data_IF_463486208616
#
_entry.id   IF_463486208616
#
_cell.length_a   1.000
_cell.length_b   1.000
_cell.length_c   1.000
_cell.angle_alpha   90.00
_cell.angle_beta   90.00
_cell.angle_gamma   90.00
#
_symmetry.space_group_name_H-M   'P 1'
#
loop_
_entity.id
_entity.type
_entity.pdbx_description
1 polymer ?
#
# COMPACT_ATOMS: atom_id res chain seq x y z
N UNK A 1 16.36 -0.64 25.74
CA UNK A 1 15.66 -1.55 24.67
C UNK A 1 14.30 -1.56 25.33
N UNK A 2 13.42 -1.39 24.38
CA UNK A 2 11.92 -1.80 24.41
C UNK A 2 11.45 -2.42 24.98
N UNK A 3 10.13 -3.13 26.06
CA UNK A 3 9.82 -4.71 26.10
C UNK A 3 9.16 -4.98 24.74
N UNK A 4 8.69 -6.45 24.87
CA UNK A 4 7.90 -6.55 23.39
C UNK A 4 8.52 -6.42 22.44
N UNK A 5 9.43 -6.28 21.70
CA UNK A 5 9.97 -5.45 20.09
C UNK A 5 11.04 -6.53 19.36
N UNK A 6 11.13 -7.68 20.27
CA UNK A 6 11.80 -8.70 19.71
C UNK A 6 11.11 -9.20 18.69
N UNK A 7 11.86 -9.48 17.04
CA UNK A 7 11.11 -10.38 16.04
C UNK A 7 12.53 -11.58 15.30
N UNK A 8 11.31 -12.35 14.71
CA UNK A 8 12.05 -13.59 13.72
C UNK A 8 11.13 -13.10 12.32
N UNK A 9 12.05 -13.37 11.08
CA UNK A 9 11.87 -13.13 9.84
C UNK A 9 12.62 -14.13 9.21
N UNK A 10 11.90 -14.74 8.60
CA UNK A 10 12.35 -15.86 7.25
C UNK A 10 11.82 -15.67 5.85
N UNK A 11 12.20 -15.63 5.01
CA UNK A 11 11.28 -15.34 3.36
C UNK A 11 12.82 -16.07 2.34
N UNK A 12 11.82 -16.35 1.33
CA UNK A 12 12.31 -17.47 0.40
C UNK A 12 11.55 -16.68 -0.58
N UNK A 13 12.64 -16.45 -2.49
CA UNK A 13 11.45 -15.85 -3.39
C UNK A 13 12.58 -16.79 -4.47
N UNK A 14 11.60 -17.20 -5.68
CA UNK A 14 11.81 -17.60 -6.86
C UNK A 14 11.47 -17.17 -8.10
N UNK A 15 11.93 -16.74 -8.90
CA UNK A 15 11.52 -16.31 -10.57
C UNK A 15 12.01 -17.02 -11.25
N UNK A 16 11.35 -17.76 -12.22
CA UNK A 16 12.00 -18.35 -13.14
C UNK A 16 10.93 -17.51 -14.67
N UNK A 17 11.52 -17.15 -15.75
CA UNK A 17 11.36 -16.88 -16.87
C UNK A 17 11.52 -17.74 -18.33
N UNK A 18 10.68 -18.06 -19.34
CA UNK A 18 10.71 -18.87 -19.82
C UNK A 18 9.81 -18.12 -21.52
N UNK A 19 10.93 -18.24 -22.71
CA UNK A 19 10.39 -17.99 -23.33
C UNK A 19 10.63 -18.16 -24.87
N UNK A 20 9.74 -18.41 -25.79
CA UNK A 20 9.81 -19.21 -27.14
C UNK A 20 9.31 -18.40 -28.46
N UNK A 21 9.72 -18.31 -29.39
CA UNK A 21 9.11 -17.80 -30.32
C UNK A 21 7.80 -18.35 -30.66
N UNK A 22 7.42 -19.76 -30.03
CA UNK A 22 6.31 -20.26 -30.75
C UNK A 22 5.27 -20.30 -29.38
N UNK A 23 5.31 -20.24 -28.31
CA UNK A 23 4.51 -20.34 -27.04
C UNK A 23 4.35 -19.16 -26.02
N UNK A 24 5.33 -17.91 -26.82
CA UNK A 24 5.06 -16.69 -25.79
C UNK A 24 6.41 -16.63 -24.67
N UNK A 25 6.17 -16.05 -23.75
CA UNK A 25 6.58 -15.41 -22.79
C UNK A 25 6.27 -16.17 -21.29
N UNK A 26 6.06 -16.45 -20.58
CA UNK A 26 6.39 -16.68 -19.06
C UNK A 26 7.03 -16.57 -18.36
N UNK A 27 6.35 -16.12 -17.13
CA UNK A 27 6.95 -15.79 -15.98
C UNK A 27 5.89 -16.44 -14.72
N UNK A 28 6.94 -17.03 -13.99
CA UNK A 28 6.87 -18.01 -12.62
C UNK A 28 7.62 -16.88 -11.41
N UNK A 29 6.62 -17.09 -10.73
CA UNK A 29 6.85 -15.87 -9.18
C UNK A 29 6.54 -17.22 -8.31
N UNK A 30 7.33 -17.64 -7.06
CA UNK A 30 6.84 -18.54 -5.74
C UNK A 30 7.40 -17.63 -4.64
N UNK A 31 6.63 -17.60 -3.94
CA UNK A 31 7.75 -16.69 -2.43
C UNK A 31 6.91 -17.09 -1.16
N UNK A 32 7.87 -17.42 0.25
CA UNK A 32 7.32 -18.08 1.35
C UNK A 32 8.01 -16.79 2.03
N UNK A 33 7.14 -16.69 3.29
CA UNK A 33 7.37 -15.75 4.48
C UNK A 33 7.16 -16.08 5.64
N UNK A 34 7.90 -16.39 6.77
CA UNK A 34 7.51 -16.30 8.03
C UNK A 34 7.97 -15.25 9.23
N UNK A 35 6.84 -14.75 9.94
CA UNK A 35 7.69 -13.74 10.93
C UNK A 35 6.56 -14.05 11.98
N UNK A 36 7.77 -13.51 13.40
CA UNK A 36 7.16 -13.55 14.89
C UNK A 36 7.48 -12.10 15.04
N UNK A 37 6.41 -11.31 15.87
CA UNK A 37 6.98 -10.35 16.55
C UNK A 37 6.18 -9.71 17.72
N UNK A 38 6.89 -9.14 18.47
CA UNK A 38 5.78 -8.61 19.68
C UNK A 38 5.97 -7.23 19.04
N UNK A 39 4.30 -7.24 19.52
CA UNK A 39 3.55 -5.83 18.76
C UNK A 39 3.31 -4.31 19.55
N UNK A 40 4.13 -4.70 20.89
CA UNK A 40 4.47 -3.60 22.16
C UNK A 40 3.51 -2.56 21.49
N UNK A 41 1.62 -2.78 22.17
CA UNK A 41 0.97 -1.64 21.88
C UNK A 41 0.11 -1.24 20.99
N UNK A 42 0.45 -2.17 19.66
CA UNK A 42 -0.09 -1.77 18.20
C UNK A 42 -1.65 -1.50 18.13
N UNK A 43 -1.88 -2.74 18.49
CA UNK A 43 -3.14 -3.12 18.40
C UNK A 43 -4.40 -2.32 19.47
N UNK A 44 -3.90 -2.27 20.91
CA UNK A 44 -4.27 -1.75 22.31
C UNK A 44 -2.89 -1.13 22.51
N UNK A 45 -2.81 0.52 23.01
CA UNK A 45 -1.76 1.46 23.23
C UNK A 45 -1.68 0.92 24.63
N UNK A 46 -2.07 0.65 25.14
CA UNK A 46 -2.08 0.34 27.03
C UNK A 46 -1.10 -1.31 27.04
N UNK A 47 -1.51 -1.90 26.19
CA UNK A 47 -0.93 -3.46 26.60
C UNK A 47 0.18 -3.66 25.59
N UNK A 48 1.46 -3.84 26.51
CA UNK A 48 2.82 -4.02 26.02
C UNK A 48 2.90 -5.75 25.31
N UNK A 49 2.06 -6.34 25.80
CA UNK A 49 2.68 -7.92 25.63
C UNK A 49 2.13 -8.69 24.54
N UNK A 50 1.27 -7.90 23.60
CA UNK A 50 0.60 -8.40 22.34
C UNK A 50 1.94 -9.29 21.71
N UNK A 51 1.58 -10.30 20.95
CA UNK A 51 2.26 -10.70 19.99
C UNK A 51 1.76 -11.20 18.55
N UNK A 52 3.00 -10.69 17.50
CA UNK A 52 2.05 -11.76 16.54
C UNK A 52 2.62 -12.55 15.35
N UNK A 53 2.09 -13.84 14.92
CA UNK A 53 3.26 -14.50 14.16
C UNK A 53 1.93 -14.64 12.65
N UNK A 54 2.98 -14.40 11.62
CA UNK A 54 2.68 -14.52 10.29
C UNK A 54 2.96 -15.56 9.28
N UNK A 55 2.45 -16.34 8.55
CA UNK A 55 3.22 -17.24 7.38
C UNK A 55 2.45 -16.99 6.04
N UNK A 56 2.72 -16.41 5.54
CA UNK A 56 2.50 -16.09 3.88
C UNK A 56 3.33 -17.27 2.61
N UNK A 57 2.53 -17.92 2.06
CA UNK A 57 3.05 -18.52 0.63
C UNK A 57 2.32 -17.91 -0.36
N UNK A 58 2.93 -17.74 -1.57
CA UNK A 58 2.22 -16.74 -3.09
C UNK A 58 2.44 -17.89 -4.08
N UNK A 59 1.79 -17.83 -5.08
CA UNK A 59 2.57 -18.18 -6.64
C UNK A 59 1.78 -17.75 -7.30
N UNK A 60 2.61 -16.96 -8.70
CA UNK A 60 1.85 -16.41 -10.00
C UNK A 60 2.72 -16.91 -11.15
N UNK A 61 1.34 -17.21 -12.30
CA UNK A 61 2.06 -17.23 -13.40
C UNK A 61 1.25 -16.90 -14.10
N UNK A 62 2.40 -15.81 -15.57
CA UNK A 62 1.95 -15.21 -16.19
C UNK A 62 2.26 -15.86 -17.64
N UNK A 63 1.74 -15.49 -18.64
CA UNK A 63 1.88 -15.99 -20.36
C UNK A 63 1.46 -14.36 -20.80
N UNK A 64 2.64 -14.35 -21.55
CA UNK A 64 2.39 -13.35 -23.21
C UNK A 64 2.70 -14.06 -24.47
N UNK A 65 1.87 -13.55 -25.25
CA UNK A 65 2.10 -13.77 -26.89
C UNK A 65 1.86 -13.16 -27.55
N UNK A 66 2.78 -12.57 -28.47
CA UNK A 66 2.16 -11.75 -29.78
C UNK A 66 2.12 -12.66 -31.16
N UNK A 67 1.01 -12.40 -31.55
CA UNK A 67 0.36 -13.04 -32.67
C UNK A 67 -0.18 -11.64 -33.25
N UNK A 68 0.65 -11.61 -34.31
CA UNK A 68 0.21 -10.46 -35.51
C UNK A 68 0.07 -9.32 -35.07
N UNK A 69 -1.44 -8.66 -35.14
CA UNK A 69 -1.48 -7.46 -34.59
C UNK A 69 -2.51 -7.71 -32.99
N UNK A 70 -2.52 -8.82 -32.26
CA UNK A 70 -3.45 -9.17 -31.02
C UNK A 70 -1.80 -9.74 -30.73
N UNK A 71 -1.80 -8.88 -28.76
CA UNK A 71 -1.11 -9.37 -27.74
C UNK A 71 -1.88 -10.15 -26.92
N UNK A 72 -1.96 -11.36 -26.54
CA UNK A 72 -2.64 -12.27 -25.89
C UNK A 72 -2.21 -12.23 -24.53
N UNK A 73 -2.54 -11.94 -23.89
CA UNK A 73 -2.16 -12.26 -21.95
C UNK A 73 -3.24 -13.02 -20.83
N UNK A 74 -2.27 -13.99 -20.28
CA UNK A 74 -3.35 -14.74 -19.42
C UNK A 74 -2.06 -14.61 -17.92
N UNK A 75 -2.95 -14.60 -16.61
CA UNK A 75 -2.80 -15.00 -15.38
C UNK A 75 -3.41 -15.19 -14.23
N UNK A 76 -2.46 -16.22 -13.66
CA UNK A 76 -3.09 -16.58 -12.29
C UNK A 76 -2.32 -16.22 -11.02
N UNK A 77 -2.70 -16.07 -10.53
CA UNK A 77 -1.97 -16.12 -9.28
C UNK A 77 -2.78 -16.65 -7.65
N UNK A 78 -2.30 -17.10 -6.75
CA UNK A 78 -2.76 -18.33 -5.53
C UNK A 78 -2.02 -17.14 -3.92
N UNK A 79 -2.54 -16.91 -3.32
CA UNK A 79 -1.74 -16.30 -2.15
C UNK A 79 -2.75 -17.30 -0.83
N UNK A 80 -1.97 -17.59 0.02
CA UNK A 80 -2.30 -18.51 1.32
C UNK A 80 -1.48 -17.50 2.34
N UNK A 81 -2.04 -17.08 3.67
CA UNK A 81 -1.67 -16.46 4.52
C UNK A 81 -2.55 -17.11 6.10
N UNK A 82 -1.50 -17.22 7.14
CA UNK A 82 -1.78 -17.49 8.34
C UNK A 82 -1.28 -16.39 9.23
N UNK A 83 -2.35 -16.03 10.00
CA UNK A 83 -1.90 -15.02 10.67
C UNK A 83 -2.49 -15.35 12.15
N UNK A 84 -1.70 -15.41 13.30
CA UNK A 84 -1.96 -15.72 14.93
C UNK A 84 -1.72 -14.29 15.51
N UNK A 85 -2.63 -13.76 16.24
CA UNK A 85 -2.54 -12.51 17.36
C UNK A 85 -2.91 -13.28 18.35
N UNK A 86 -1.71 -12.97 19.86
CA UNK A 86 -1.79 -13.05 21.16
C UNK A 86 -2.16 -12.07 21.48
N UNK A 87 -3.18 -11.69 22.94
CA UNK A 87 -3.78 -10.24 23.05
C UNK A 87 -2.42 -10.58 24.65
N UNK A 88 -2.21 -11.90 24.98
CA UNK A 88 -0.46 -11.98 25.45
C UNK A 88 -0.28 -12.61 25.12
N UNK A 89 1.48 -12.48 24.90
CA UNK A 89 2.45 -13.57 23.92
C UNK A 89 2.03 -15.15 24.60
N UNK A 90 1.53 -16.03 24.25
CA UNK A 90 1.36 -17.05 24.21
C UNK A 90 -0.03 -17.52 24.46
N UNK A 91 -0.88 -16.35 24.85
CA UNK A 91 -2.23 -16.61 24.67
C UNK A 91 -2.66 -16.20 23.57
N UNK A 92 -3.21 -16.92 22.73
CA UNK A 92 -4.24 -16.85 21.61
C UNK A 92 -5.27 -15.84 21.66
N UNK A 93 -5.76 -15.10 21.18
CA UNK A 93 -7.20 -14.31 20.78
C UNK A 93 -7.66 -14.82 19.14
N UNK A 94 -6.68 -13.88 18.27
CA UNK A 94 -7.32 -14.32 16.94
C UNK A 94 -6.36 -15.46 16.27
N UNK A 95 -7.02 -16.46 15.25
CA UNK A 95 -6.27 -16.98 14.17
C UNK A 95 -6.90 -16.69 12.88
N UNK A 96 -6.39 -16.55 12.09
CA UNK A 96 -7.06 -16.56 10.63
C UNK A 96 -5.95 -17.27 9.42
N UNK A 97 -6.76 -17.94 8.37
CA UNK A 97 -6.44 -18.74 7.34
C UNK A 97 -6.93 -18.59 6.32
N UNK A 98 -6.68 -17.47 5.37
CA UNK A 98 -6.87 -16.57 4.16
C UNK A 98 -6.08 -17.50 3.35
N UNK A 99 -7.41 -17.63 2.06
CA UNK A 99 -6.96 -17.84 0.72
C UNK A 99 -7.33 -16.73 -0.27
N UNK A 100 -6.55 -16.58 -1.26
CA UNK A 100 -6.80 -15.51 -2.31
C UNK A 100 -6.33 -15.86 -3.39
N UNK A 101 -7.41 -16.62 -4.59
CA UNK A 101 -6.69 -16.67 -5.69
C UNK A 101 -7.14 -15.98 -6.73
N UNK A 102 -6.83 -15.34 -7.68
CA UNK A 102 -7.12 -14.66 -8.94
C UNK A 102 -6.91 -15.35 -9.84
N UNK A 103 -7.66 -14.71 -11.55
CA UNK A 103 -6.88 -15.14 -12.70
C UNK A 103 -7.38 -13.54 -13.55
N UNK A 104 -6.93 -14.08 -15.05
CA UNK A 104 -7.36 -12.84 -15.33
C UNK A 104 -6.82 -12.99 -17.08
N UNK A 105 -7.49 -12.86 -18.14
CA UNK A 105 -7.51 -13.29 -19.58
C UNK A 105 -7.17 -11.56 -19.98
N UNK A 106 -6.23 -11.65 -21.00
CA UNK A 106 -6.94 -9.94 -21.92
C UNK A 106 -6.07 -10.22 -23.22
N UNK A 107 -6.47 -9.40 -24.20
CA UNK A 107 -6.34 -9.26 -25.25
C UNK A 107 -6.23 -7.67 -25.65
N UNK A 108 -5.21 -7.49 -26.48
CA UNK A 108 -4.71 -5.99 -27.33
C UNK A 108 -4.84 -6.04 -28.52
N UNK A 109 -5.64 -5.66 -28.86
CA UNK A 109 -5.96 -5.65 -30.77
C UNK A 109 -4.85 -4.15 -31.31
N UNK A 110 -3.76 -4.29 -31.72
CA UNK A 110 -3.22 -2.92 -32.53
C UNK A 110 -3.88 -2.83 -33.74
N UNK A 111 -4.19 -1.66 -34.16
CA UNK A 111 -4.69 -1.09 -35.48
C UNK A 111 -4.63 0.21 -35.78
N UNK A 112 -4.68 1.18 -37.06
CA UNK A 112 -4.54 2.43 -37.25
C UNK A 112 -5.36 3.39 -36.29
N UNK A 113 -6.36 2.97 -35.87
CA UNK A 113 -7.27 3.91 -34.45
C UNK A 113 -6.25 3.49 -33.34
N UNK A 114 -5.68 2.76 -32.71
CA UNK A 114 -4.66 2.52 -31.94
C UNK A 114 -4.71 1.73 -31.40
N UNK A 115 -4.77 1.33 -29.87
CA UNK A 115 -4.52 -0.01 -29.44
C UNK A 115 -5.56 -0.29 -29.01
N UNK A 116 -7.00 -1.40 -28.75
CA UNK A 116 -8.23 -1.85 -28.23
C UNK A 116 -7.75 -3.33 -27.39
N UNK A 117 -8.32 -3.07 -25.97
CA UNK A 117 -7.99 -3.99 -25.37
C UNK A 117 -9.36 -4.85 -24.21
N UNK A 118 -9.79 -5.69 -24.51
CA UNK A 118 -10.55 -6.73 -23.69
C UNK A 118 -9.64 -7.44 -22.49
N UNK A 119 -10.66 -7.57 -21.99
CA UNK A 119 -10.28 -8.53 -21.02
C UNK A 119 -10.92 -8.65 -19.66
N UNK A 120 -11.01 -9.57 -19.05
CA UNK A 120 -11.41 -9.92 -18.05
C UNK A 120 -10.86 -10.55 -15.82
N UNK A 121 -11.20 -10.77 -15.22
CA UNK A 121 -10.73 -10.90 -13.98
C UNK A 121 -11.85 -11.46 -12.75
N UNK A 122 -11.61 -12.48 -12.48
CA UNK A 122 -11.47 -13.29 -11.67
C UNK A 122 -10.88 -13.42 -10.30
N UNK A 123 -11.40 -13.30 -8.99
CA UNK A 123 -10.71 -13.26 -7.59
C UNK A 123 -12.10 -14.06 -6.77
N UNK A 124 -11.01 -14.59 -6.02
CA UNK A 124 -11.61 -15.99 -5.05
C UNK A 124 -10.94 -14.86 -3.63
N UNK A 125 -11.41 -14.63 -2.68
CA UNK A 125 -11.36 -14.61 -1.64
C UNK A 125 -12.20 -15.43 -0.21
N UNK A 126 -11.09 -16.56 0.49
CA UNK A 126 -11.83 -17.34 1.60
C UNK A 126 -11.12 -16.76 2.51
N UNK A 127 -11.78 -16.98 3.92
CA UNK A 127 -11.01 -17.15 5.59
C UNK A 127 -11.74 -18.25 6.01
N UNK A 128 -10.60 -18.81 7.03
CA UNK A 128 -11.11 -19.63 8.05
C UNK A 128 -10.64 -18.46 9.49
N UNK A 129 -11.38 -18.60 10.01
CA UNK A 129 -11.28 -17.75 11.62
C UNK A 129 -11.61 -18.29 12.81
N UNK A 130 -11.13 -17.84 13.92
CA UNK A 130 -11.62 -17.69 14.86
C UNK A 130 -12.83 -16.60 15.07
N UNK A 131 -13.48 -15.81 14.39
CA UNK A 131 -14.09 -15.00 15.08
C UNK A 131 -14.49 -14.23 13.91
N UNK A 132 -14.12 -14.43 12.22
CA UNK A 132 -14.43 -13.60 10.90
C UNK A 132 -15.21 -14.68 10.19
N UNK A 133 -16.26 -14.41 9.83
CA UNK A 133 -17.24 -14.62 8.94
C UNK A 133 -18.55 -15.37 9.81
N UNK A 134 -18.78 -16.29 8.78
CA UNK A 134 -20.41 -16.75 9.28
C UNK A 134 -19.80 -17.99 10.34
N UNK A 135 -20.78 -18.85 11.25
CA UNK A 135 -20.25 -19.40 12.16
C UNK A 135 -20.40 -20.66 11.71
N UNK A 136 -19.39 -21.84 11.50
CA UNK A 136 -19.69 -23.05 11.18
C UNK A 136 -20.56 -24.38 12.05
N UNK A 137 -20.93 -25.31 11.27
CA UNK A 137 -21.87 -26.23 11.96
C UNK A 137 -20.56 -26.88 12.89
N UNK A 138 -19.81 -27.53 12.16
CA UNK A 138 -18.50 -28.08 12.37
C UNK A 138 -17.65 -27.12 12.47
N UNK A 139 -16.40 -27.24 13.87
CA UNK A 139 -15.39 -26.50 14.31
C UNK A 139 -14.41 -27.11 12.78
N UNK A 140 -13.58 -25.97 12.32
CA UNK A 140 -12.10 -26.88 10.97
C UNK A 140 -11.06 -26.23 12.00
N UNK A 141 -10.77 -27.14 12.99
CA UNK A 141 -9.82 -27.51 13.64
C UNK A 141 -9.53 -26.18 14.37
N UNK A 142 -9.25 -25.24 14.52
CA UNK A 142 -8.90 -23.86 15.43
C UNK A 142 -10.01 -22.72 15.37
N UNK A 143 -10.94 -23.20 13.79
CA UNK A 143 -11.39 -22.32 13.16
C UNK A 143 -12.52 -22.59 13.31
N UNK A 144 -13.68 -21.38 14.13
CA UNK A 144 -15.15 -21.60 14.17
C UNK A 144 -16.35 -20.62 13.49
N UNK A 145 -15.60 -19.90 12.32
CA UNK A 145 -16.03 -19.14 11.62
C UNK A 145 -15.59 -19.17 9.80
N UNK A 146 -15.71 -19.09 9.26
CA UNK A 146 -15.85 -19.22 7.85
C UNK A 146 -16.26 -17.94 6.54
N UNK A 147 -15.90 -17.40 6.08
CA UNK A 147 -16.33 -17.02 4.81
C UNK A 147 -15.72 -16.98 3.34
N UNK A 148 -16.58 -17.15 2.39
CA UNK A 148 -15.93 -17.32 1.07
C UNK A 148 -16.73 -15.93 -0.12
N UNK A 149 -15.65 -15.54 -0.81
CA UNK A 149 -16.18 -14.45 -1.55
C UNK A 149 -15.63 -14.86 -2.98
N UNK A 150 -16.55 -13.80 -4.02
CA UNK A 150 -16.04 -14.63 -6.04
C UNK A 150 -15.99 -13.01 -6.31
N UNK A 151 -15.63 -12.30 -6.89
CA UNK A 151 -15.59 -11.31 -7.72
C UNK A 151 -14.83 -11.55 -9.22
N UNK A 152 -15.62 -10.77 -10.14
CA UNK A 152 -15.57 -10.65 -11.34
C UNK A 152 -15.68 -9.05 -12.25
N UNK A 153 -14.59 -9.32 -12.93
CA UNK A 153 -15.04 -7.95 -13.79
C UNK A 153 -14.45 -8.35 -15.33
N UNK A 154 -15.70 -7.42 -15.83
CA UNK A 154 -15.23 -7.52 -17.43
C UNK A 154 -14.62 -6.27 -17.99
N UNK A 155 -14.13 -5.93 -18.94
CA UNK A 155 -13.42 -3.99 -19.22
C UNK A 155 -12.75 -4.25 -21.00
N UNK A 156 -13.35 -3.19 -21.51
CA UNK A 156 -13.02 -2.82 -22.60
C UNK A 156 -12.12 -1.46 -22.45
N UNK A 157 -10.51 -1.27 -23.46
CA UNK A 157 -10.22 0.03 -23.15
C UNK A 157 -10.09 0.59 -24.80
N UNK A 158 -9.72 1.59 -24.89
CA UNK A 158 -9.36 1.90 -26.30
C UNK A 158 -8.35 3.03 -25.74
N UNK A 159 -6.98 3.17 -26.32
CA UNK A 159 -5.88 3.94 -26.36
C UNK A 159 -5.67 4.29 -27.74
N UNK A 160 -5.15 6.17 -28.26
CA UNK A 160 -4.18 6.39 -29.05
C UNK A 160 -3.15 7.37 -28.47
N UNK A 161 -2.83 7.40 -29.23
CA UNK A 161 -1.50 8.00 -29.34
C UNK A 161 -1.34 9.12 -30.74
N UNK A 162 -1.00 10.24 -30.58
CA UNK A 162 -0.71 10.96 -31.86
C UNK A 162 0.33 12.11 -31.78
N UNK A 163 0.84 12.27 -32.66
CA UNK A 163 2.67 13.71 -32.26
C UNK A 163 2.67 14.14 -30.67
N UNK A 164 1.36 14.86 -30.59
CA UNK A 164 1.17 15.63 -29.52
C UNK A 164 0.33 15.21 -28.21
N UNK A 165 -0.72 14.55 -28.70
CA UNK A 165 -1.31 14.10 -28.06
C UNK A 165 -1.80 12.71 -27.80
N UNK A 166 -2.16 12.06 -26.10
CA UNK A 166 -2.58 10.87 -26.37
C UNK A 166 -4.14 10.76 -25.39
N UNK A 167 -4.98 9.71 -25.87
CA UNK A 167 -5.97 9.49 -25.37
C UNK A 167 -5.92 8.00 -24.99
N UNK A 168 -6.88 8.20 -23.61
CA UNK A 168 -7.08 6.62 -23.63
C UNK A 168 -8.77 6.50 -22.40
N UNK A 169 -9.23 5.76 -22.73
CA UNK A 169 -10.82 5.55 -21.87
C UNK A 169 -11.06 3.93 -21.84
N UNK A 170 -11.40 3.73 -20.84
CA UNK A 170 -11.87 2.42 -20.24
C UNK A 170 -13.23 2.31 -19.80
N UNK A 171 -13.75 1.14 -20.13
CA UNK A 171 -15.20 1.20 -19.28
C UNK A 171 -15.19 -0.55 -18.89
N UNK A 172 -16.27 -0.92 -17.90
CA UNK A 172 -16.46 -1.88 -17.28
C UNK A 172 -17.13 -2.40 -16.05
N UNK A 173 -17.54 -3.47 -16.05
CA UNK A 173 -18.44 -4.01 -14.86
C UNK A 173 -17.57 -4.76 -14.31
N UNK A 174 -18.16 -4.36 -12.82
CA UNK A 174 -17.54 -5.90 -11.56
C UNK A 174 -18.77 -5.91 -11.01
N UNK A 175 -18.85 -7.36 -11.32
CA UNK A 175 -20.13 -8.35 -10.69
C UNK A 175 -19.61 -9.17 -8.99
N UNK A 176 -20.11 -8.51 -7.95
CA UNK A 176 -19.71 -8.96 -7.01
C UNK A 176 -20.99 -9.23 -5.87
N UNK A 177 -20.74 -10.17 -4.48
CA UNK A 177 -22.19 -9.69 -3.86
C UNK A 177 -23.05 -8.91 -3.40
N UNK A 178 -22.19 -7.80 -3.93
CA UNK A 178 -23.03 -6.79 -3.30
C UNK A 178 -23.92 -6.25 -4.88
N UNK A 179 -23.96 -7.06 -5.47
CA UNK A 179 -24.68 -6.63 -6.84
C UNK A 179 -23.45 -6.14 -7.82
N UNK A 180 -23.58 -5.35 -9.11
CA UNK A 180 -23.12 -5.31 -10.19
C UNK A 180 -22.60 -3.74 -10.50
N UNK A 181 -21.83 -3.34 -10.41
CA UNK A 181 -21.48 -1.71 -10.67
C UNK A 181 -20.53 -1.21 -11.67
N UNK A 182 -20.47 -0.70 -12.51
CA UNK A 182 -19.88 0.59 -13.61
C UNK A 182 -18.79 1.10 -12.87
N UNK A 183 -17.57 0.44 -13.66
CA UNK A 183 -16.18 1.13 -13.53
C UNK A 183 -15.71 1.43 -14.82
N UNK A 184 -15.20 2.54 -14.95
CA UNK A 184 -14.64 3.77 -16.19
C UNK A 184 -13.73 4.52 -15.91
N UNK A 185 -12.74 4.58 -16.66
CA UNK A 185 -11.86 5.95 -16.72
C UNK A 185 -11.51 6.46 -17.72
N UNK A 186 -11.20 7.68 -18.11
CA UNK A 186 -10.93 8.61 -19.51
C UNK A 186 -9.63 9.41 -19.09
N UNK A 187 -8.84 9.80 -20.02
CA UNK A 187 -7.78 10.37 -19.81
C UNK A 187 -7.32 10.96 -21.25
N UNK A 188 -6.67 12.35 -20.91
CA UNK A 188 -5.99 12.63 -21.92
C UNK A 188 -4.08 13.34 -21.65
N UNK A 189 -3.52 13.52 -22.72
CA UNK A 189 -1.91 14.07 -22.08
C UNK A 189 -1.79 14.75 -23.72
N UNK A 190 -1.21 16.10 -23.48
CA UNK A 190 -0.75 17.35 -24.19
C UNK A 190 0.61 16.97 -24.10
N UNK A 191 1.84 17.19 -25.28
CA UNK A 191 2.94 17.36 -25.57
C UNK A 191 3.33 18.78 -25.99
N UNK A 192 3.10 19.98 -25.04
CA UNK A 192 3.27 21.02 -26.00
C UNK A 192 4.88 21.27 -26.28
N UNK A 193 5.51 20.93 -25.68
CA UNK A 193 7.24 20.90 -25.47
C UNK A 193 7.88 19.67 -25.52
N UNK A 194 9.28 19.46 -25.89
CA UNK A 194 10.62 18.69 -25.87
C UNK A 194 10.61 18.25 -24.69
N UNK A 195 10.02 17.13 -24.11
CA UNK A 195 10.25 16.77 -22.68
C UNK A 195 9.17 17.47 -21.37
N UNK A 196 8.37 17.90 -21.86
CA UNK A 196 6.95 18.48 -21.01
C UNK A 196 5.83 17.39 -21.91
N UNK A 197 5.04 16.83 -20.55
CA UNK A 197 3.54 16.36 -20.88
C UNK A 197 2.74 16.94 -19.83
N UNK A 198 1.48 17.36 -20.22
CA UNK A 198 0.28 17.82 -19.22
C UNK A 198 -0.46 17.04 -19.41
N UNK A 199 -1.27 16.34 -18.56
CA UNK A 199 -2.50 15.45 -18.33
C UNK A 199 -3.43 15.92 -18.07
N UNK A 200 -4.64 15.27 -18.04
CA UNK A 200 -5.78 15.45 -17.10
C UNK A 200 -6.71 13.44 -17.39
N UNK A 201 -7.25 13.67 -15.87
CA UNK A 201 -7.83 12.49 -16.27
C UNK A 201 -8.68 12.09 -15.00
N UNK A 202 -10.11 11.24 -15.42
CA UNK A 202 -11.14 11.02 -14.61
C UNK A 202 -11.45 9.75 -14.25
N UNK A 203 -11.42 8.95 -13.43
CA UNK A 203 -11.74 7.76 -12.54
C UNK A 203 -13.03 7.27 -12.10
N UNK A 204 -13.33 6.16 -12.04
CA UNK A 204 -14.72 5.68 -10.54
C UNK A 204 -13.74 4.22 -10.28
N UNK A 205 -13.53 4.49 -8.66
CA UNK A 205 -13.17 2.65 -8.13
C UNK A 205 -14.10 2.51 -7.46
N UNK A 206 -13.81 1.43 -7.11
CA UNK A 206 -14.69 0.84 -5.71
C UNK A 206 -14.26 0.04 -4.84
N UNK A 207 -14.30 0.50 -3.39
CA UNK A 207 -13.74 -0.95 -2.68
C UNK A 207 -14.57 -1.91 -1.85
N UNK A 208 -14.53 -2.68 -1.82
CA UNK A 208 -15.47 -4.10 -1.10
C UNK A 208 -15.50 -3.81 0.36
N UNK A 209 -16.54 -4.23 1.62
CA UNK A 209 -15.86 -3.94 2.82
C UNK A 209 -15.12 -5.34 2.95
N UNK A 210 -14.37 -4.94 3.86
CA UNK A 210 -13.24 -6.51 4.38
C UNK A 210 -14.72 -7.25 5.35
N UNK A 211 -13.92 -8.70 5.42
CA UNK A 211 -14.33 -9.19 6.24
C UNK A 211 -14.30 -8.99 7.84
N UNK A 212 -13.29 -8.37 8.28
CA UNK A 212 -13.24 -7.12 9.51
C UNK A 212 -14.60 -6.73 9.82
N UNK A 213 -14.48 -5.54 8.81
CA UNK A 213 -15.73 -4.60 8.93
C UNK A 213 -17.13 -5.13 9.09
N UNK A 214 -17.15 -6.00 8.49
CA UNK A 214 -18.34 -7.22 8.24
C UNK A 214 -18.59 -8.20 9.39
N UNK A 215 -17.97 -8.79 10.12
CA UNK A 215 -17.74 -9.25 10.96
C UNK A 215 -17.07 -9.83 12.50
N UNK A 216 -15.85 -8.58 12.55
CA UNK A 216 -15.08 -8.38 13.70
C UNK A 216 -16.35 -7.64 14.75
N UNK A 217 -16.13 -8.19 15.62
CA UNK A 217 -16.88 -7.76 17.21
C UNK A 217 -15.93 -8.29 18.35
N UNK A 218 -16.08 -7.02 19.37
CA UNK A 218 -15.41 -7.58 20.35
C UNK A 218 -16.09 -6.38 21.50
N UNK A 219 -15.73 -6.92 23.08
CA UNK A 219 -15.94 -5.93 23.97
C UNK A 219 -16.23 -4.39 23.86
N UNK A 220 -15.30 -4.10 22.35
CA UNK A 220 -14.58 -2.23 22.29
C UNK A 220 -15.47 -2.12 20.95
N UNK A 221 -16.29 -3.28 20.43
CA UNK A 221 -16.03 -2.74 18.60
C UNK A 221 -17.65 -3.77 18.31
N UNK A 222 -17.73 -3.05 17.43
CA UNK A 222 -19.49 -3.76 17.08
C UNK A 222 -19.45 -3.55 15.41
N UNK A 223 -19.37 -5.01 14.67
CA UNK A 223 -19.42 -4.90 13.24
C UNK A 223 -20.91 -4.68 12.28
N UNK A 224 -20.85 -4.30 11.48
CA UNK A 224 -21.74 -4.43 10.68
C UNK A 224 -21.58 -5.14 9.49
N UNK A 225 -23.10 -5.80 9.13
CA UNK A 225 -23.50 -6.85 7.99
C UNK A 225 -23.69 -6.07 6.77
N UNK A 226 -24.48 -5.01 6.49
CA UNK A 226 -25.40 -4.45 6.13
C UNK A 226 -24.51 -3.12 5.26
N UNK A 227 -23.03 -3.78 5.61
CA UNK A 227 -21.92 -2.80 4.71
C UNK A 227 -22.47 -2.95 2.87
N UNK A 228 -22.39 -1.83 2.49
CA UNK A 228 -22.39 -2.02 0.82
C UNK A 228 -20.43 -1.55 0.15
N UNK A 229 -20.60 -1.60 -1.03
CA UNK A 229 -19.08 -1.03 -0.99
C UNK A 229 -18.95 0.59 -1.47
N UNK A 230 -17.90 0.73 -0.90
CA UNK A 230 -17.47 2.47 -1.31
C UNK A 230 -17.30 2.41 -2.53
N UNK A 231 -17.65 3.89 -3.17
CA UNK A 231 -17.36 4.04 -4.47
C UNK A 231 -16.42 5.73 -4.52
N UNK A 232 -15.57 5.40 -5.13
CA UNK A 232 -15.20 7.09 -5.29
C UNK A 232 -14.82 7.75 -7.27
N UNK A 233 -15.44 8.67 -7.58
CA UNK A 233 -14.47 9.52 -8.50
C UNK A 233 -13.24 10.24 -8.16
N UNK A 234 -12.40 9.65 -8.79
CA UNK A 234 -11.04 10.81 -8.99
C UNK A 234 -10.83 11.57 -10.26
N UNK A 235 -10.76 13.10 -10.16
CA UNK A 235 -10.16 13.58 -11.17
C UNK A 235 -8.89 13.88 -10.60
N UNK A 236 -7.81 14.31 -11.81
CA UNK A 236 -6.79 14.36 -11.60
C UNK A 236 -5.80 15.36 -12.65
N UNK A 237 -5.15 16.10 -12.72
CA UNK A 237 -4.22 16.71 -13.18
C UNK A 237 -2.78 16.47 -12.98
N UNK A 238 -2.04 16.45 -13.74
CA UNK A 238 -0.05 15.84 -14.45
C UNK A 238 0.43 16.54 -15.27
N UNK A 239 1.76 17.06 -14.53
CA UNK A 239 2.32 17.72 -15.76
C UNK A 239 3.76 17.09 -15.39
N UNK A 240 4.37 16.56 -16.15
CA UNK A 240 5.87 15.61 -16.40
C UNK A 240 6.65 16.48 -17.24
N UNK A 241 7.80 16.79 -16.16
CA UNK A 241 8.92 17.61 -17.15
C UNK A 241 9.96 15.99 -17.08
N UNK A 242 10.85 16.31 -18.05
CA UNK A 242 11.95 14.97 -18.41
C UNK A 242 12.87 15.61 -19.78
N UNK A 243 13.85 16.53 -18.81
CA UNK A 243 15.03 16.52 -19.79
C UNK A 243 16.23 16.88 -19.21
N UNK A 244 17.26 16.23 -20.36
CA UNK A 244 18.40 15.74 -19.78
C UNK A 244 18.80 15.01 -18.71
N UNK A 245 19.11 15.93 -17.33
CA UNK A 245 19.61 15.68 -16.00
C UNK A 245 18.59 15.91 -15.06
N UNK A 246 17.48 16.38 -15.37
CA UNK A 246 16.67 16.71 -14.87
C UNK A 246 15.09 16.14 -15.03
N UNK A 247 14.27 16.09 -13.89
CA UNK A 247 12.84 15.21 -14.11
C UNK A 247 12.31 15.86 -13.07
N UNK A 248 10.84 15.82 -13.54
CA UNK A 248 9.90 17.05 -12.42
C UNK A 248 8.40 16.15 -13.01
N UNK A 249 7.70 15.99 -11.75
CA UNK A 249 6.65 15.75 -11.46
C UNK A 249 5.24 16.42 -10.60
N UNK A 250 4.50 16.78 -11.12
CA UNK A 250 2.93 17.35 -10.37
C UNK A 250 2.18 16.46 -10.68
N UNK A 251 1.58 16.34 -9.80
CA UNK A 251 -0.15 15.60 -9.57
C UNK A 251 -0.75 16.13 -8.64
N UNK A 252 -1.96 16.70 -9.03
CA UNK A 252 -2.90 17.23 -8.08
C UNK A 252 -4.76 16.36 -8.23
N UNK A 253 -4.90 16.06 -7.15
CA UNK A 253 -6.41 15.26 -7.40
C UNK A 253 -7.43 15.91 -6.27
N UNK A 254 -8.45 15.27 -7.26
CA UNK A 254 -9.51 15.25 -6.02
C UNK A 254 -10.56 14.28 -6.02
N UNK A 255 -10.77 13.87 -5.34
CA UNK A 255 -11.52 12.00 -4.65
C UNK A 255 -12.74 12.27 -3.89
N UNK A 256 -13.62 12.38 -4.87
CA UNK A 256 -15.02 12.47 -3.97
C UNK A 256 -15.20 11.31 -3.60
N UNK A 257 -15.43 10.71 -2.46
CA UNK A 257 -15.82 9.34 -1.93
C UNK A 257 -17.36 9.60 -1.50
N UNK A 258 -17.94 8.59 -1.68
CA UNK A 258 -19.12 8.29 -0.90
C UNK A 258 -18.98 6.32 -0.67
N UNK A 259 -20.09 6.64 0.45
CA UNK A 259 -20.45 5.35 1.11
C UNK A 259 -19.09 4.66 1.54
N UNK A 260 -18.54 5.32 2.49
CA UNK A 260 -16.64 5.30 3.37
C UNK A 260 -17.17 4.36 4.06
N UNK A 261 -16.50 3.45 4.34
CA UNK A 261 -16.42 2.39 5.95
C UNK A 261 -15.60 3.15 6.59
N UNK A 262 -15.72 3.29 7.83
CA UNK A 262 -14.70 3.51 8.96
C UNK A 262 -15.17 2.79 10.13
N UNK A 263 -14.72 2.69 11.03
CA UNK A 263 -14.43 2.89 12.45
C UNK A 263 -15.03 4.30 13.50
N UNK A 264 -16.07 4.32 13.72
CA UNK A 264 -16.88 5.38 14.64
C UNK A 264 -17.12 4.95 15.88
N UNK A 265 -16.75 5.97 16.49
CA UNK A 265 -16.65 5.98 17.79
C UNK A 265 -18.47 6.34 18.19
N UNK A 266 -19.51 5.51 19.14
CA UNK A 266 -20.62 6.19 19.22
C UNK A 266 -20.54 5.97 21.26
N UNK A 267 -20.27 8.05 21.52
CA UNK A 267 -20.68 7.76 23.20
C UNK A 267 -22.00 7.94 23.41
N UNK A 268 -22.48 8.37 22.00
CA UNK A 268 -24.17 8.78 22.64
C UNK A 268 -24.77 7.44 22.73
N UNK A 269 -24.35 5.91 21.84
CA UNK A 269 -24.95 4.68 22.43
C UNK A 269 -24.44 3.88 23.56
N UNK A 270 -23.44 3.27 23.51
CA UNK A 270 -22.91 2.22 24.06
C UNK A 270 -21.49 2.53 24.43
N UNK A 271 -20.62 3.77 23.99
CA UNK A 271 -19.02 4.10 24.12
C UNK A 271 -18.44 2.84 23.10
N UNK A 272 -18.95 2.48 22.13
CA UNK A 272 -17.84 1.40 21.33
C UNK A 272 -17.56 2.31 20.13
N UNK A 273 -17.02 1.37 19.22
CA UNK A 273 -16.45 1.89 17.80
C UNK A 273 -17.50 0.65 17.28
N UNK A 274 -18.16 1.42 15.94
CA UNK A 274 -19.19 0.72 15.07
C UNK A 274 -18.03 0.71 13.73
N UNK A 275 -18.45 -0.43 12.99
CA UNK A 275 -18.40 -0.09 11.51
C UNK A 275 -19.10 -0.09 11.13
N UNK A 276 -19.08 1.31 10.15
CA UNK A 276 -20.22 2.63 10.02
C UNK A 276 -19.91 2.92 8.25
N UNK A 277 -21.28 3.34 7.47
CA UNK A 277 -20.50 3.88 6.04
C UNK A 277 -20.83 5.60 6.49
N UNK A 278 -19.90 6.07 6.29
CA UNK A 278 -20.17 7.54 6.17
C UNK A 278 -20.28 8.20 4.29
N UNK A 279 -21.26 8.62 4.52
CA UNK A 279 -21.89 9.11 3.38
C UNK A 279 -20.93 10.17 1.78
N UNK A 280 -20.37 10.52 2.81
CA UNK A 280 -19.42 11.44 1.93
C UNK A 280 -17.72 11.61 3.19
N UNK A 281 -16.39 11.38 1.80
CA UNK A 281 -15.39 11.84 2.63
C UNK A 281 -15.09 11.98 1.00
N UNK A 282 -14.56 13.92 1.13
CA UNK A 282 -13.85 14.43 -0.54
C UNK A 282 -12.36 14.28 0.14
N UNK A 283 -11.76 14.07 -0.65
CA UNK A 283 -10.17 14.04 -0.38
C UNK A 283 -9.10 14.98 -1.44
N UNK A 284 -8.55 15.92 -1.31
CA UNK A 284 -7.56 16.84 -2.16
C UNK A 284 -6.35 16.07 -1.69
N UNK A 285 -5.16 16.23 -2.62
CA UNK A 285 -3.97 15.53 -2.82
C UNK A 285 -2.99 16.39 -3.96
N UNK A 286 -1.73 17.00 -3.33
CA UNK A 286 -0.89 17.24 -4.28
C UNK A 286 0.64 16.50 -4.36
N UNK A 287 0.89 15.89 -5.17
CA UNK A 287 2.48 15.53 -5.21
C UNK A 287 2.99 15.85 -5.97
N UNK A 288 4.46 16.36 -5.59
CA UNK A 288 5.41 17.09 -6.18
C UNK A 288 6.79 16.47 -6.38
N UNK A 289 7.75 16.10 -7.62
CA UNK A 289 8.74 15.55 -7.46
C UNK A 289 9.77 16.19 -8.32
N UNK A 290 10.69 16.39 -7.66
CA UNK A 290 11.93 17.24 -8.60
C UNK A 290 13.12 15.68 -8.74
N UNK A 291 13.58 16.33 -9.71
CA UNK A 291 15.19 15.39 -9.44
C UNK A 291 16.45 15.49 -10.45
N UNK A 292 17.61 15.29 -10.13
CA UNK A 292 18.70 15.34 -10.89
C UNK A 292 19.19 14.03 -10.85
N UNK A 293 20.02 13.80 -12.14
CA UNK A 293 20.69 12.77 -12.37
C UNK A 293 22.30 12.83 -13.00
N UNK A 294 23.01 12.78 -12.83
CA UNK A 294 24.59 12.79 -13.54
C UNK A 294 25.55 11.66 -13.51
N UNK A 295 25.64 11.07 -14.89
CA UNK A 295 26.92 10.33 -14.60
C UNK A 295 28.23 10.13 -13.98
N UNK A 296 28.40 10.97 -13.85
CA UNK A 296 29.70 11.96 -13.54
C UNK A 296 29.41 13.16 -12.70
N UNK A 297 31.25 13.81 -11.82
CA UNK A 297 31.05 14.60 -10.76
C UNK A 297 30.66 14.40 -9.46
N UNK A 298 30.71 15.48 -8.87
CA UNK A 298 30.58 15.24 -7.39
C UNK A 298 28.75 15.00 -6.51
N UNK A 299 28.23 15.73 -7.50
CA UNK A 299 26.79 15.19 -7.83
C UNK A 299 26.46 14.69 -8.39
N UNK A 300 25.62 13.02 -8.11
CA UNK A 300 25.11 12.23 -8.51
C UNK A 300 24.17 11.94 -8.92
N UNK A 301 23.08 12.42 -7.79
CA UNK A 301 21.46 12.44 -7.89
C UNK A 301 21.00 13.75 -6.68
N UNK A 302 19.97 14.00 -6.63
CA UNK A 302 19.31 15.07 -5.95
C UNK A 302 17.84 14.30 -6.33
N UNK A 303 17.14 14.40 -4.99
CA UNK A 303 15.17 14.19 -5.61
C UNK A 303 14.91 14.53 -4.12
N UNK A 304 13.96 15.77 -4.78
CA UNK A 304 13.21 16.31 -4.11
C UNK A 304 11.56 15.72 -4.14
N UNK A 305 10.82 15.48 -2.94
CA UNK A 305 9.54 15.06 -2.80
C UNK A 305 8.91 15.90 -1.89
N UNK A 306 7.54 15.70 -2.16
CA UNK A 306 6.54 16.71 -1.51
C UNK A 306 5.83 16.11 -1.85
N UNK A 307 4.68 15.37 -0.58
CA UNK A 307 3.01 15.26 -0.83
C UNK A 307 2.42 16.32 0.20
N UNK A 308 1.36 16.56 0.01
CA UNK A 308 0.08 16.96 0.38
C UNK A 308 -1.48 16.39 0.27
N UNK A 309 -1.94 15.81 1.76
CA UNK A 309 -3.54 15.21 1.26
C UNK A 309 -3.96 16.04 2.53
N UNK A 310 -5.53 16.61 2.13
CA UNK A 310 -6.51 16.60 2.89
C UNK A 310 -7.81 16.36 2.99
N UNK A 311 -9.13 15.87 4.15
CA UNK A 311 -10.24 15.44 3.70
C UNK A 311 -11.07 16.21 4.17
N UNK A 312 -12.10 16.56 3.67
CA UNK A 312 -13.31 17.22 4.21
C UNK A 312 -14.40 16.18 3.77
N UNK A 313 -15.46 15.97 5.39
CA UNK A 313 -16.49 15.44 5.39
C UNK A 313 -17.63 15.83 6.33
N UNK A 314 -18.99 15.21 5.96
CA UNK A 314 -20.23 16.12 6.50
C UNK A 314 -20.49 15.51 7.70
N UNK A 315 -19.35 14.97 8.75
CA UNK A 315 -19.86 14.44 9.81
C UNK A 315 -18.83 15.14 11.30
N UNK A 316 -19.50 15.54 11.92
CA UNK A 316 -18.58 15.57 13.23
C UNK A 316 -18.27 14.23 14.10
N UNK A 317 -18.09 12.86 13.86
CA UNK A 317 -18.05 11.96 14.34
C UNK A 317 -16.62 11.66 14.64
N UNK A 318 -16.40 11.11 15.29
CA UNK A 318 -14.34 10.16 15.69
C UNK A 318 -14.35 9.31 14.91
N UNK A 319 -14.03 9.28 13.83
CA UNK A 319 -13.36 8.18 12.65
C UNK A 319 -11.93 7.80 13.02
N UNK A 320 -12.03 6.39 13.37
CA UNK A 320 -10.71 5.61 13.72
C UNK A 320 -9.82 6.46 12.49
N UNK A 321 -10.08 5.81 10.83
CA UNK A 321 -9.23 5.82 9.73
C UNK A 321 -9.09 7.21 9.09
N UNK A 322 -10.28 7.84 8.71
CA UNK A 322 -10.53 9.17 7.46
C UNK A 322 -10.08 10.58 8.24
N UNK A 323 -9.35 10.39 9.68
CA UNK A 323 -8.50 11.78 10.37
C UNK A 323 -7.27 11.15 10.38
N UNK A 324 -7.05 9.95 10.45
CA UNK A 324 -5.09 9.89 10.98
C UNK A 324 -4.83 9.96 9.49
N UNK A 325 -3.68 10.54 9.10
CA UNK A 325 -2.93 10.58 7.72
C UNK A 325 -2.02 11.51 7.71
N UNK A 326 -1.32 10.97 6.94
CA UNK A 326 0.55 12.00 6.71
C UNK A 326 -0.79 13.24 6.21
N UNK A 327 -0.54 14.52 6.79
CA UNK A 327 -1.13 15.75 5.73
C UNK A 327 -0.02 16.41 5.15
N UNK A 328 1.19 16.08 5.17
CA UNK A 328 2.22 16.96 4.58
C UNK A 328 3.51 15.83 5.27
N UNK A 329 4.06 15.73 4.00
CA UNK A 329 5.88 15.18 3.95
C UNK A 329 6.27 15.61 2.80
N UNK A 330 7.30 15.15 3.39
CA UNK A 330 9.07 16.18 2.18
C UNK A 330 10.01 15.36 2.61
N UNK A 331 10.89 15.14 1.45
CA UNK A 331 11.73 14.34 1.68
C UNK A 331 13.24 15.31 0.55
N UNK A 332 13.87 15.32 0.94
CA UNK A 332 15.28 15.82 -0.19
C UNK A 332 16.43 14.54 0.26
N UNK A 333 16.55 13.95 -1.20
CA UNK A 333 17.39 12.63 -0.68
C UNK A 333 18.59 13.30 -2.13
N UNK A 334 19.93 13.51 -1.55
CA UNK A 334 21.12 13.71 -2.02
C UNK A 334 22.47 12.50 -2.11
N UNK A 335 22.83 12.02 -3.20
CA UNK A 335 23.77 11.42 -3.41
C UNK A 335 25.10 12.15 -3.74
N UNK A 336 25.78 12.04 -3.39
CA UNK A 336 27.68 12.78 -3.58
C UNK A 336 28.20 11.39 -3.88
N UNK A 337 29.34 11.45 -4.50
CA UNK A 337 30.72 11.23 -4.86
C UNK A 337 31.86 11.51 -4.89
N UNK A 338 32.82 11.11 -3.83
CA UNK A 338 33.93 11.40 -3.88
C UNK A 338 35.04 10.45 -3.63
N UNK A 339 36.24 10.59 -3.57
CA UNK A 339 37.40 10.16 -3.41
C UNK A 339 37.69 8.84 -4.42
N UNK A 340 37.11 8.97 -5.69
CA UNK A 340 36.71 8.24 -6.76
C UNK A 340 36.16 7.12 -6.30
N UNK A 341 36.44 6.25 -5.22
CA UNK A 341 35.48 4.98 -4.52
C UNK A 341 34.35 5.08 -3.55
N UNK A 342 34.20 6.20 -3.19
CA UNK A 342 33.44 6.89 -1.80
C UNK A 342 31.88 7.17 -2.53
N UNK A 343 31.26 6.76 -2.19
CA UNK A 343 29.73 7.60 -2.21
C UNK A 343 29.02 7.95 -0.48
N UNK A 344 28.46 9.08 -0.54
CA UNK A 344 27.33 9.57 0.66
C UNK A 344 25.61 9.62 -0.26
N UNK A 345 25.33 8.92 0.36
CA UNK A 345 23.37 9.34 0.28
C UNK A 345 22.70 9.82 1.68
N UNK A 346 22.67 10.95 1.40
CA UNK A 346 21.63 11.31 2.80
C UNK A 346 19.70 11.47 2.04
N UNK A 347 19.39 11.78 2.91
CA UNK A 347 17.81 11.70 3.25
C UNK A 347 17.28 12.58 4.49
N UNK A 348 16.98 14.06 4.06
CA UNK A 348 16.34 14.60 5.14
C UNK A 348 14.73 14.72 4.61
N UNK A 349 14.42 14.22 5.80
CA UNK A 349 12.48 14.14 5.69
C UNK A 349 12.08 14.56 6.73
N UNK A 350 10.45 15.50 6.80
CA UNK A 350 10.03 16.51 7.62
C UNK A 350 8.25 15.39 7.27
N UNK A 351 7.70 15.19 8.39
CA UNK A 351 6.69 14.47 8.65
C UNK A 351 5.85 15.45 9.44
N UNK A 352 4.50 15.91 8.78
CA UNK A 352 3.30 16.21 10.25
C UNK A 352 1.68 15.24 9.69
N UNK A 353 1.72 14.88 10.47
CA UNK A 353 0.17 13.61 10.59
C UNK A 353 -0.82 15.05 10.92
N UNK A 354 -1.95 14.79 10.50
CA UNK A 354 -3.48 14.89 11.45
C UNK A 354 -3.73 13.67 12.01
N UNK A 355 -4.43 14.84 12.87
CA UNK A 355 -5.16 13.81 13.74
C UNK A 355 -4.73 13.73 15.38
N UNK A 356 -5.02 13.02 16.57
CA UNK A 356 -4.85 12.45 17.42
C UNK A 356 -4.54 11.13 18.07
N UNK A 357 -3.70 11.01 19.24
CA UNK A 357 -3.82 9.34 19.64
C UNK A 357 -4.36 9.29 21.36
N UNK A 358 -4.65 8.20 21.54
CA UNK A 358 -4.74 8.35 23.12
C UNK A 358 -3.39 7.39 23.59
N UNK A 359 -2.31 8.23 25.01
CA UNK A 359 -1.83 8.17 25.53
C UNK A 359 -2.04 7.26 26.70
N UNK A 360 -1.18 6.37 26.98
CA UNK A 360 -0.99 5.30 28.29
C UNK A 360 0.11 5.81 29.23
N UNK A 361 0.51 6.63 30.12
CA UNK A 361 1.32 7.03 30.46
C UNK A 361 2.32 5.72 31.06
N UNK A 362 1.23 4.72 31.87
CA UNK A 362 1.76 3.77 32.56
C UNK A 362 1.53 2.63 31.79
N UNK A 363 2.26 1.92 30.83
CA UNK A 363 2.22 0.48 30.42
C UNK A 363 1.47 -0.37 31.55
N UNK A 364 0.33 -1.37 30.51
CA UNK A 364 -0.54 -2.11 31.14
C UNK A 364 -1.40 -1.62 31.87
N UNK A 365 -1.69 -0.58 32.06
CA UNK A 365 -2.38 0.32 32.83
C UNK A 365 -3.63 1.07 31.95
N UNK A 366 -4.43 0.58 31.56
CA UNK A 366 -5.79 1.43 30.56
C UNK A 366 -6.47 2.60 31.61
N UNK A 367 -5.84 2.86 32.83
CA UNK A 367 -7.09 3.53 33.58
C UNK A 367 -6.84 4.90 33.57
N UNK A 368 -5.73 5.49 32.99
CA UNK A 368 -5.24 6.78 32.94
C UNK A 368 -4.59 7.01 31.48
N UNK A 369 -5.41 7.83 30.66
CA UNK A 369 -5.19 7.98 29.24
C UNK A 369 -5.28 9.56 29.00
N UNK A 370 -4.56 10.02 28.21
CA UNK A 370 -4.53 11.26 27.98
C UNK A 370 -4.87 11.53 26.30
N UNK A 371 -5.32 12.26 25.61
CA UNK A 371 -5.43 12.38 23.99
C UNK A 371 -4.64 14.03 23.52
N UNK A 372 -3.63 13.34 23.02
CA UNK A 372 -2.71 14.00 22.19
C UNK A 372 -2.97 13.92 20.97
N UNK A 373 -2.31 15.01 20.38
CA UNK A 373 -2.44 15.57 18.54
C UNK A 373 -0.81 14.84 18.59
N UNK A 374 -0.86 14.87 17.07
CA UNK A 374 0.91 14.23 16.56
C UNK A 374 1.46 15.87 16.28
N UNK A 375 2.85 15.32 16.37
CA UNK A 375 3.48 16.41 16.29
C UNK A 375 4.30 16.77 14.71
N UNK A 376 4.96 17.50 14.45
CA UNK A 376 5.56 17.23 13.08
C UNK A 376 6.99 16.56 13.66
N UNK A 377 7.63 15.91 12.73
CA UNK A 377 8.94 15.66 13.46
C UNK A 377 10.24 15.44 11.71
N UNK A 378 10.96 15.40 12.14
CA UNK A 378 12.33 15.62 10.95
C UNK A 378 13.45 14.25 11.28
N UNK A 379 13.52 13.29 10.61
CA UNK A 379 14.58 12.87 10.21
C UNK A 379 15.72 12.47 9.11
N UNK A 380 16.50 12.30 9.78
CA UNK A 380 18.02 12.44 8.95
C UNK A 380 18.67 11.30 8.66
N UNK A 381 18.75 10.76 7.51
CA UNK A 381 19.17 8.90 7.14
C UNK A 381 20.55 9.59 6.58
N UNK A 382 21.65 8.70 6.63
CA UNK A 382 22.53 8.55 5.91
C UNK A 382 22.83 6.49 5.03
N UNK A 383 23.70 6.96 4.14
CA UNK A 383 24.39 5.59 3.92
C UNK A 383 25.60 6.42 3.42
N UNK A 384 26.99 5.61 4.16
CA UNK A 384 28.61 5.81 3.36
C UNK A 384 28.88 4.49 3.01
N UNK A 385 29.24 4.36 1.26
CA UNK A 385 29.53 3.21 0.74
C UNK A 385 31.20 3.17 0.04
N UNK A 386 31.92 2.35 0.23
CA UNK A 386 32.84 2.31 -0.05
C UNK A 386 32.87 1.49 -1.36
N UNK A 387 33.68 1.53 -2.97
CA UNK A 387 33.38 0.23 -3.63
C UNK A 387 34.76 0.41 -4.34
N UNK A 388 35.39 -1.21 -4.28
CA UNK A 388 36.12 -1.79 -4.90
C UNK A 388 36.08 -3.11 -5.87
N UNK A 389 36.08 -3.02 -6.90
CA UNK A 389 36.17 -3.95 -7.94
C UNK A 389 34.26 -4.94 -7.27
N UNK A 390 34.88 -5.90 -7.27
CA UNK A 390 33.28 -6.32 -7.08
C UNK A 390 32.37 -6.51 -5.62
N UNK A 391 33.28 -6.01 -4.27
CA UNK A 391 33.35 -5.48 -3.29
C UNK A 391 32.42 -3.97 -2.86
N UNK A 392 31.45 -4.40 -2.25
CA UNK A 392 31.22 -2.53 -1.69
C UNK A 392 30.72 -2.40 -0.25
N UNK A 393 31.74 -1.97 0.75
CA UNK A 393 31.20 -2.22 2.16
C UNK A 393 30.42 -0.92 2.17
N UNK A 394 29.28 -0.60 3.35
CA UNK A 394 28.42 0.44 3.67
C UNK A 394 27.89 0.12 4.64
N UNK A 395 28.22 1.04 5.43
CA UNK A 395 27.56 1.71 6.93
C UNK A 395 26.41 2.90 6.49
N UNK A 396 25.51 2.24 6.89
CA UNK A 396 23.55 2.96 6.99
C UNK A 396 23.41 3.54 8.73
N UNK A 397 23.23 4.75 8.67
CA UNK A 397 22.28 5.25 9.92
C UNK A 397 21.23 5.97 9.34
N UNK A 398 20.28 5.05 10.25
CA UNK A 398 18.89 5.84 10.24
C UNK A 398 18.39 6.71 11.28
N UNK A 399 18.08 7.64 11.27
CA UNK A 399 17.41 8.64 12.67
C UNK A 399 18.73 9.59 13.14
N UNK A 400 19.41 10.12 12.37
CA UNK A 400 20.83 10.57 13.17
C UNK A 400 21.05 11.11 14.08
N UNK A 401 20.00 11.72 14.07
CA UNK A 401 19.27 13.01 14.84
C UNK A 401 18.74 12.78 15.98
N UNK A 402 18.48 11.37 16.25
CA UNK A 402 18.00 10.72 17.56
C UNK A 402 16.71 11.28 17.81
N UNK A 403 16.07 11.95 17.35
CA UNK A 403 14.69 12.35 16.87
C UNK A 403 13.72 11.67 17.97
N UNK A 404 12.92 11.69 18.66
CA UNK A 404 11.94 11.13 19.14
C UNK A 404 10.27 11.31 18.94
N UNK A 405 10.24 10.33 18.26
CA UNK A 405 8.66 10.42 17.41
C UNK A 405 7.54 9.08 17.56
N UNK A 406 6.28 9.42 17.51
CA UNK A 406 5.59 8.47 16.83
C UNK A 406 4.55 8.56 15.67
N UNK A 407 4.68 7.88 15.31
CA UNK A 407 3.26 7.69 13.73
C UNK A 407 2.28 7.30 14.14
N UNK A 408 1.80 5.90 13.60
CA UNK A 408 0.19 5.89 14.04
C UNK A 408 0.14 5.40 15.44
N UNK A 409 -1.33 6.05 15.94
CA UNK A 409 -1.28 5.09 17.29
C UNK A 409 -0.55 5.52 18.17
N UNK A 410 0.02 6.90 18.18
CA UNK A 410 1.05 6.97 19.48
C UNK A 410 2.59 5.95 19.64
N UNK A 411 2.55 4.54 19.12
CA UNK A 411 3.08 4.04 18.91
C UNK A 411 5.12 4.76 19.12
N UNK A 412 5.60 4.80 19.78
CA UNK A 412 7.52 5.41 19.17
C UNK A 412 8.18 4.33 18.30
N UNK A 413 8.69 4.93 18.18
CA UNK A 413 9.75 4.35 16.79
C UNK A 413 10.68 4.43 16.89
N UNK A 414 12.01 4.14 16.50
CA UNK A 414 13.46 3.79 17.18
C UNK A 414 13.76 5.12 16.88
N UNK A 415 15.15 5.47 18.00
CA UNK A 415 15.86 5.91 17.75
C UNK A 415 17.16 5.79 16.71
N UNK A 416 18.15 7.19 16.81
CA UNK A 416 19.12 6.73 16.05
C UNK A 416 19.38 5.21 16.00
N UNK A 417 19.78 4.70 14.72
CA UNK A 417 20.08 3.37 14.52
C UNK A 417 21.55 3.00 13.41
N UNK A 418 22.59 2.46 13.53
CA UNK A 418 23.55 1.96 12.71
C UNK A 418 23.66 0.57 12.49
N UNK A 419 23.92 0.58 11.07
CA UNK A 419 24.57 -0.91 10.36
C UNK A 419 25.39 -0.84 9.32
N UNK A 420 25.67 -1.95 9.53
CA UNK A 420 27.15 -1.90 8.60
C UNK A 420 26.78 -3.25 7.35
N UNK A 421 27.30 -3.30 6.35
CA UNK A 421 27.01 -4.26 5.51
C UNK A 421 28.35 -4.69 4.21
N UNK A 422 28.35 -5.95 3.66
CA UNK A 422 29.05 -6.02 2.39
C UNK A 422 28.28 -6.36 1.77
N UNK A 423 28.90 -6.07 -0.09
CA UNK A 423 27.81 -6.50 -1.04
C UNK A 423 28.78 -7.22 -1.82
N UNK A 424 28.80 -8.12 -2.18
CA UNK A 424 29.90 -9.12 -2.93
C UNK A 424 28.92 -9.00 -4.46
N UNK A 425 29.53 -8.54 -5.61
CA UNK A 425 28.96 -8.75 -6.95
C UNK A 425 29.71 -9.84 -7.78
N UNK A 426 28.95 -11.09 -7.81
CA UNK A 426 29.75 -12.62 -8.41
C UNK A 426 29.04 -12.12 -9.72
N UNK A 427 29.97 -12.57 -11.25
CA UNK A 427 29.59 -12.70 -12.20
C UNK A 427 28.90 -11.53 -13.17
N UNK A 428 29.75 -10.87 -14.03
CA UNK A 428 28.77 -10.03 -15.05
C UNK A 428 28.79 -10.29 -16.49
#
# INVERSE_FOLDING_TARGET
YRHNTDFTNGNAFLRATYETRRLGFFDFQAGWQNRGFGSNGFYAAYNPDQWEGTSTSLASLRWLRQAGRFSLGASASYRKNFDRYDWTRGTVMNRHNTDNAGARLWTDFDWAGGTTSLGGDYAFNHIYSTNLGEKLSVPHGHYTHAKARHTGNVWLRHAKQWRRFDAAASAGVSLTPYGTSALWNVSGGWRPAAGLRLAVGASQSMRLPTFTDLYYSSPAQINNLDLIPEKAVTYRIEADYVKDRWNASLRTYYRAGRDIIDWVWREDMDGKWHSEQTSRLDTYGVELTGGYAAAEGFLRRATLSYGYITTDRNTEVVARSAMDFMKHKAALAVEVRFLRRMSLALTASVYDRNGSYTDYPTPGDASVSQVRDYEPYFLLDGRLSWEKGVCRLYVDATNITDTRYCDLGGIRLPGAWVTGGVVLTIGR
#
